data_IF_639760375938
#
_entry.id   IF_639760375938
#
_cell.length_a   1.000
_cell.length_b   1.000
_cell.length_c   1.000
_cell.angle_alpha   90.00
_cell.angle_beta   90.00
_cell.angle_gamma   90.00
#
_symmetry.space_group_name_H-M   'P 1'
#
loop_
_entity.id
_entity.type
_entity.pdbx_description
1 polymer ?
#
# COMPACT_ATOMS: atom_id res chain seq x y z
N UNK A 1 3.97 -22.62 -8.03
CA UNK A 1 3.69 -22.22 -6.75
C UNK A 1 2.27 -21.61 -6.60
N UNK A 2 1.86 -22.37 -5.94
CA UNK A 2 0.31 -21.99 -5.07
C UNK A 2 0.26 -20.72 -4.48
N UNK A 3 -0.42 -19.56 -4.68
CA UNK A 3 -0.23 -18.58 -4.24
C UNK A 3 -1.59 -18.41 -2.75
N UNK A 4 -1.05 -18.63 -1.50
CA UNK A 4 -2.24 -19.42 -0.58
C UNK A 4 -2.91 -18.06 0.84
N UNK A 5 -1.91 -16.84 0.32
CA UNK A 5 -2.50 -15.55 0.99
C UNK A 5 -2.03 -14.64 0.38
N UNK A 6 -3.25 -14.00 -0.01
CA UNK A 6 -3.69 -12.71 -0.43
C UNK A 6 -3.70 -11.21 0.52
N UNK A 7 -3.10 -9.86 0.47
CA UNK A 7 -3.26 -8.41 1.06
C UNK A 7 -3.40 -7.58 0.01
N UNK A 8 -4.89 -6.82 0.19
CA UNK A 8 -5.25 -5.99 -0.74
C UNK A 8 -4.65 -4.65 -0.01
N UNK A 9 -4.08 -3.62 -0.86
CA UNK A 9 -3.48 -2.73 -0.11
C UNK A 9 -4.12 -1.68 -1.27
N UNK A 10 -5.20 -0.34 -0.37
CA UNK A 10 -5.54 0.54 -1.24
C UNK A 10 -4.86 2.24 -1.34
N UNK A 11 -4.30 2.97 -2.15
CA UNK A 11 -3.64 3.98 -2.17
C UNK A 11 -4.91 4.93 -2.31
N UNK A 12 -5.16 5.58 -1.46
CA UNK A 12 -5.99 7.18 -1.75
C UNK A 12 -5.33 8.54 -1.77
N UNK A 13 -5.54 9.41 -2.54
CA UNK A 13 -5.01 10.67 -2.60
C UNK A 13 -4.70 10.90 -4.28
N UNK A 14 -4.72 12.26 -4.28
CA UNK A 14 -4.20 12.95 -5.72
C UNK A 14 -2.71 12.58 -5.57
N UNK A 15 -2.48 12.38 -6.90
CA UNK A 15 -0.77 12.25 -7.42
C UNK A 15 -0.42 11.08 -6.54
N UNK A 16 -0.74 9.91 -5.79
CA UNK A 16 -0.40 9.00 -5.21
C UNK A 16 -0.53 7.89 -6.00
N UNK A 17 0.63 7.36 -6.29
CA UNK A 17 0.79 5.82 -7.38
C UNK A 17 1.47 5.09 -6.81
N UNK A 18 1.46 3.38 -7.25
CA UNK A 18 2.03 2.60 -6.90
C UNK A 18 2.28 1.80 -8.27
N UNK A 19 3.68 1.90 -8.33
CA UNK A 19 4.52 1.30 -9.59
C UNK A 19 4.77 -0.09 -9.41
N UNK A 20 4.88 -1.29 -9.81
CA UNK A 20 5.73 -2.71 -9.95
C UNK A 20 6.09 -3.33 -10.92
N UNK A 21 7.34 -3.36 -11.18
CA UNK A 21 8.52 -3.72 -12.31
C UNK A 21 8.05 -4.64 -12.73
N UNK A 22 8.65 -4.97 -13.85
CA UNK A 22 7.69 -6.33 -14.58
C UNK A 22 7.59 -7.65 -14.03
N UNK A 23 8.93 -7.69 -13.14
CA UNK A 23 8.88 -9.00 -12.32
C UNK A 23 8.16 -9.54 -11.00
N UNK A 24 7.49 -7.92 -10.72
CA UNK A 24 7.08 -8.26 -8.84
C UNK A 24 7.63 -8.05 -7.85
N UNK A 25 9.27 -8.12 -8.40
CA UNK A 25 10.24 -7.88 -7.15
C UNK A 25 10.75 -6.71 -6.50
N UNK A 26 10.17 -5.09 -7.35
CA UNK A 26 10.32 -4.13 -6.39
C UNK A 26 9.09 -3.34 -6.76
N UNK A 27 9.11 -2.60 -5.77
CA UNK A 27 7.84 -1.77 -5.56
C UNK A 27 8.33 -0.71 -5.66
N UNK A 28 8.42 0.61 -6.59
CA UNK A 28 8.42 1.93 -6.31
C UNK A 28 6.63 2.68 -5.84
N UNK A 29 6.63 3.58 -5.09
CA UNK A 29 5.57 4.28 -4.35
C UNK A 29 5.99 5.67 -4.40
N UNK A 30 5.11 6.66 -5.28
CA UNK A 30 4.64 8.29 -5.70
C UNK A 30 4.12 8.27 -4.42
N UNK A 31 4.56 9.12 -3.21
CA UNK A 31 3.69 9.41 -2.28
C UNK A 31 3.74 10.74 -1.61
N UNK A 32 4.02 11.82 -2.60
CA UNK A 32 4.52 13.12 -2.23
C UNK A 32 5.62 13.63 -1.57
N UNK A 33 6.93 12.87 -1.46
CA UNK A 33 7.91 12.96 -1.42
C UNK A 33 8.45 13.58 -2.43
N UNK A 34 9.77 13.97 -2.23
CA UNK A 34 10.77 14.72 -3.40
C UNK A 34 11.68 13.43 -4.21
N UNK A 35 11.26 12.49 -3.83
CA UNK A 35 12.01 11.34 -4.17
C UNK A 35 10.75 10.01 -4.32
N UNK A 36 10.82 8.79 -5.00
CA UNK A 36 10.04 7.82 -5.17
C UNK A 36 10.64 7.09 -4.12
N UNK A 37 9.76 6.14 -3.47
CA UNK A 37 9.87 4.92 -2.21
C UNK A 37 9.92 3.95 -2.89
N UNK A 38 11.27 3.45 -2.47
CA UNK A 38 12.11 1.99 -3.25
C UNK A 38 11.38 0.82 -2.34
N UNK A 39 10.91 -0.56 -2.78
CA UNK A 39 10.69 -1.77 -1.98
C UNK A 39 10.93 -2.84 -2.50
N UNK A 40 12.28 -3.28 -2.22
CA UNK A 40 12.39 -4.54 -2.65
C UNK A 40 11.94 -5.83 -1.86
N UNK A 41 11.14 -6.46 -2.32
CA UNK A 41 9.94 -7.49 -2.20
C UNK A 41 10.63 -8.87 -1.65
N UNK A 42 10.87 -9.27 -0.99
CA UNK A 42 11.31 -10.81 -0.25
C UNK A 42 10.57 -11.74 -1.06
N UNK A 43 11.92 -13.09 -1.31
CA UNK A 43 11.24 -13.82 -2.66
C UNK A 43 10.37 -14.76 -2.29
N UNK A 44 9.79 -14.30 -0.85
CA UNK A 44 8.30 -15.44 -0.27
C UNK A 44 7.08 -14.86 -1.13
N UNK A 45 7.51 -13.13 -1.10
CA UNK A 45 6.31 -12.45 -1.78
C UNK A 45 6.09 -12.01 -3.03
N UNK A 46 4.84 -11.67 -3.43
CA UNK A 46 5.14 -11.29 -4.74
C UNK A 46 3.98 -10.01 -4.81
N UNK A 47 4.42 -9.02 -5.61
CA UNK A 47 3.76 -7.87 -5.58
C UNK A 47 3.04 -7.57 -6.77
N UNK A 48 1.44 -7.19 -7.08
CA UNK A 48 0.81 -6.94 -8.06
C UNK A 48 0.20 -5.40 -8.07
N UNK A 49 0.64 -4.74 -9.25
CA UNK A 49 -0.36 -3.37 -9.26
C UNK A 49 -0.99 -3.65 -10.45
N UNK A 50 -2.41 -4.04 -9.74
CA UNK A 50 -3.99 -4.16 -10.56
C UNK A 50 -4.12 -2.58 -11.11
N UNK A 51 -4.17 -1.57 -10.23
CA UNK A 51 -4.58 -0.22 -10.38
C UNK A 51 -3.30 0.39 -10.12
N UNK A 52 -2.98 1.72 -10.60
CA UNK A 52 -2.30 2.45 -9.86
C UNK A 52 -2.30 2.92 -8.21
N UNK A 53 -3.39 2.46 -8.23
CA UNK A 53 -4.04 2.71 -6.63
C UNK A 53 -4.20 1.32 -6.10
N UNK A 54 -4.27 0.30 -6.59
CA UNK A 54 -4.69 -0.84 -5.65
C UNK A 54 -3.44 -1.46 -5.88
N UNK A 55 -2.82 -2.17 -4.89
CA UNK A 55 -1.76 -2.89 -4.48
C UNK A 55 -2.22 -4.34 -3.99
N UNK A 56 -2.07 -5.41 -4.65
CA UNK A 56 -2.16 -6.53 -4.14
C UNK A 56 -0.44 -7.19 -3.44
N UNK A 57 -0.44 -7.77 -2.48
CA UNK A 57 0.32 -8.59 -1.71
C UNK A 57 0.57 -9.95 -1.78
N UNK A 58 0.95 -11.31 -2.72
CA UNK A 58 0.77 -12.67 -2.85
C UNK A 58 2.13 -13.00 -2.28
N UNK A 59 1.46 -14.41 -1.56
CA UNK A 59 2.39 -15.24 -0.89
C UNK A 59 1.99 -16.56 -0.47
N UNK A 60 3.01 -17.38 -0.40
CA UNK A 60 2.59 -18.69 0.14
C UNK A 60 2.83 -18.37 1.62
N UNK A 61 3.62 -17.51 2.48
CA UNK A 61 3.59 -17.42 3.98
C UNK A 61 2.76 -16.05 4.28
N UNK A 62 2.56 -16.51 5.47
CA UNK A 62 1.28 -15.20 5.80
C UNK A 62 2.30 -13.97 7.01
N UNK A 63 2.94 -15.01 7.36
CA UNK A 63 3.19 -13.92 8.06
C UNK A 63 4.56 -12.56 7.00
N UNK A 64 5.36 -12.94 6.45
CA UNK A 64 5.65 -12.01 5.46
C UNK A 64 5.06 -11.40 4.74
N UNK A 65 4.18 -12.11 4.20
CA UNK A 65 2.58 -11.05 3.19
C UNK A 65 2.17 -9.80 4.56
N UNK A 66 2.30 -10.46 5.37
CA UNK A 66 1.40 -9.06 6.09
C UNK A 66 2.51 -8.43 7.37
N UNK A 67 3.67 -8.68 6.95
CA UNK A 67 4.70 -7.88 7.20
C UNK A 67 5.23 -6.56 6.32
N UNK A 68 5.57 -7.34 5.27
CA UNK A 68 5.36 -6.68 4.08
C UNK A 68 4.42 -5.64 3.38
N UNK A 69 3.12 -6.02 3.88
CA UNK A 69 1.61 -5.26 3.44
C UNK A 69 2.14 -4.33 5.18
N UNK A 70 2.30 -4.34 6.02
CA UNK A 70 2.33 -3.21 6.67
C UNK A 70 3.97 -2.38 6.75
N UNK A 71 4.95 -2.96 6.48
CA UNK A 71 5.89 -2.15 6.05
C UNK A 71 5.25 -0.84 4.98
N UNK A 72 4.89 -1.44 4.08
CA UNK A 72 3.99 -0.48 2.76
C UNK A 72 3.01 0.74 3.39
N UNK A 73 2.29 0.20 4.11
CA UNK A 73 1.23 1.15 4.81
C UNK A 73 2.00 2.01 5.42
N UNK A 74 2.85 1.54 6.80
CA UNK A 74 3.77 2.25 7.66
C UNK A 74 4.02 3.75 6.54
N UNK A 75 4.71 3.39 5.46
CA UNK A 75 5.45 4.35 4.47
C UNK A 75 4.41 6.41 4.73
N UNK A 76 3.10 6.00 4.50
CA UNK A 76 2.30 6.82 4.40
C UNK A 76 0.96 6.27 5.07
N UNK A 77 0.92 6.15 6.43
CA UNK A 77 -0.18 5.63 6.98
C UNK A 77 -1.70 6.82 6.72
N UNK A 78 -2.47 6.29 7.03
CA UNK A 78 -4.12 6.87 6.04
C UNK A 78 -4.38 7.95 7.14
N UNK A 79 -4.46 9.45 6.67
CA UNK A 79 -4.55 10.79 7.51
C UNK A 79 -5.83 10.29 7.96
N UNK A 80 -6.04 11.07 9.56
CA UNK A 80 -7.29 11.06 10.33
C UNK A 80 -8.33 11.97 9.86
N UNK A 81 -8.00 13.20 8.85
CA UNK A 81 -8.77 13.97 8.25
C UNK A 81 -9.45 13.73 6.79
N UNK A 82 -8.41 13.63 6.09
CA UNK A 82 -8.78 13.47 4.47
C UNK A 82 -9.16 11.96 3.81
N UNK A 83 -8.67 11.04 4.87
CA UNK A 83 -8.34 9.52 4.45
C UNK A 83 -7.23 9.33 3.46
N UNK A 84 -6.28 10.39 3.17
CA UNK A 84 -5.08 10.14 2.29
C UNK A 84 -4.20 9.37 3.05
N UNK A 85 -3.36 8.34 2.09
CA UNK A 85 -2.36 7.20 2.71
C UNK A 85 -2.74 6.16 1.55
N UNK A 86 -1.80 5.12 2.48
CA UNK A 86 -2.33 3.28 2.16
C UNK A 86 -3.22 2.99 3.41
N UNK A 87 -3.76 2.19 2.94
CA UNK A 87 -5.31 1.74 3.75
C UNK A 87 -5.35 -0.14 3.53
N UNK A 88 -5.16 -0.81 3.96
CA UNK A 88 -6.01 -2.11 3.65
C UNK A 88 -7.61 -1.86 2.78
N UNK A 89 -7.62 -2.52 1.76
CA UNK A 89 -9.05 -2.94 1.29
C UNK A 89 -10.65 -2.34 2.54
N UNK A 90 -9.95 -3.65 3.85
CA UNK A 90 -11.34 -3.71 4.89
C UNK A 90 -11.52 -2.94 6.26
N UNK A 91 -9.60 -1.73 5.69
CA UNK A 91 -9.66 -1.42 6.90
C UNK A 91 -10.57 0.34 7.32
N UNK A 92 -11.42 0.16 8.00
CA UNK A 92 -12.22 1.45 8.52
C UNK A 92 -11.33 2.58 9.17
N UNK A 93 -10.82 3.57 8.57
CA UNK A 93 -10.05 4.87 9.36
C UNK A 93 -11.25 5.69 9.55
N UNK A 94 -11.42 5.93 10.92
CA UNK A 94 -11.55 6.80 11.75
C UNK A 94 -11.72 8.60 11.39
N UNK A 95 -12.28 9.10 10.70
CA UNK A 95 -12.48 10.60 9.83
C UNK A 95 -12.56 11.23 11.44
N UNK A 96 -11.56 12.33 11.63
CA UNK A 96 -12.29 13.86 12.32
C UNK A 96 -13.01 14.91 11.44
N UNK A 97 -13.37 15.18 11.89
CA UNK A 97 -14.20 16.58 11.52
C UNK A 97 -13.16 17.97 11.53
N UNK A 98 -12.65 18.61 10.12
CA UNK A 98 -12.31 19.34 10.54
C UNK A 98 -12.55 20.45 10.89
N UNK A 99 -12.07 21.98 11.54
CA UNK A 99 -12.56 23.09 12.14
C UNK A 99 -13.87 23.09 10.96
N UNK A 100 -14.33 23.30 12.28
CA UNK A 100 -15.80 23.95 12.39
C UNK A 100 -15.56 25.51 12.10
N UNK A 101 -15.82 26.41 10.59
CA UNK A 101 -15.88 27.37 10.49
C UNK A 101 -17.46 27.60 10.31
N UNK A 102 -17.79 28.20 11.62
CA UNK A 102 -18.90 29.35 11.84
C UNK A 102 -18.69 30.55 12.10
#
# INVERSE_FOLDING_TARGET
MEAKFFRFLKIVGVGFKARTESEGRQLFLKLGYSHEVEFAVPPAVRVFCFKPNIICCTGIDKERVHQFAGAVRSCKPPEVYKGKGIMYIDEVVKKKQGKKSK
#
